data_IF_939721765297
#
_entry.id   IF_939721765297
#
_cell.length_a   1.000
_cell.length_b   1.000
_cell.length_c   1.000
_cell.angle_alpha   90.00
_cell.angle_beta   90.00
_cell.angle_gamma   90.00
#
_symmetry.space_group_name_H-M   'P 1'
#
loop_
_entity.id
_entity.type
_entity.pdbx_description
1 polymer ?
#
# COMPACT_ATOMS: atom_id res chain seq x y z
N UNK A 1 0.51 -13.99 17.97
CA UNK A 1 0.65 -15.17 18.81
C UNK A 1 1.59 -15.14 19.41
N UNK A 2 2.79 -14.31 19.12
CA UNK A 2 3.80 -14.57 20.06
C UNK A 2 3.76 -13.77 21.15
N UNK A 3 3.32 -12.50 21.28
CA UNK A 3 3.00 -12.46 23.00
C UNK A 3 2.07 -13.15 24.02
N UNK A 4 0.98 -13.62 22.78
CA UNK A 4 0.08 -14.83 23.90
C UNK A 4 1.16 -16.15 24.73
N UNK A 5 2.34 -16.22 23.54
CA UNK A 5 2.94 -17.48 23.79
C UNK A 5 3.78 -16.87 24.40
N UNK A 6 4.44 -16.44 25.00
CA UNK A 6 5.06 -15.44 26.49
C UNK A 6 4.44 -15.45 27.70
N UNK A 7 2.76 -14.87 27.24
CA UNK A 7 2.50 -14.91 28.48
C UNK A 7 1.81 -15.93 29.27
N UNK A 8 1.42 -17.09 28.49
CA UNK A 8 1.23 -18.50 29.15
C UNK A 8 2.52 -19.49 29.33
N UNK A 9 3.81 -18.60 29.11
CA UNK A 9 5.10 -19.80 29.84
C UNK A 9 5.52 -20.37 28.45
N UNK A 10 4.95 -20.46 27.45
CA UNK A 10 5.66 -21.30 26.31
C UNK A 10 6.61 -20.70 25.56
N UNK A 11 7.07 -19.48 25.81
CA UNK A 11 8.15 -19.03 25.10
C UNK A 11 8.80 -17.91 25.94
N UNK A 12 10.16 -17.79 26.34
CA UNK A 12 10.98 -16.98 26.94
C UNK A 12 10.99 -15.77 26.19
N UNK A 13 11.51 -14.88 27.56
CA UNK A 13 11.58 -13.33 26.76
C UNK A 13 12.32 -13.05 25.52
N UNK A 14 13.55 -13.70 26.14
CA UNK A 14 14.67 -13.14 24.87
C UNK A 14 14.46 -13.90 23.27
N UNK A 15 13.02 -15.24 23.12
CA UNK A 15 13.15 -15.84 22.46
C UNK A 15 11.61 -14.78 21.39
N UNK A 16 10.72 -14.38 22.28
CA UNK A 16 9.74 -13.26 21.67
C UNK A 16 10.13 -12.05 21.42
N UNK A 17 11.35 -11.43 21.83
CA UNK A 17 11.88 -10.32 21.47
C UNK A 17 12.54 -10.60 20.45
N UNK A 18 13.28 -11.47 19.81
CA UNK A 18 13.72 -12.13 18.68
C UNK A 18 13.02 -11.77 17.80
N UNK A 19 12.04 -13.03 17.64
CA UNK A 19 10.92 -13.00 16.77
C UNK A 19 10.54 -11.58 16.86
N UNK A 20 9.93 -11.14 17.50
CA UNK A 20 9.04 -9.56 16.84
C UNK A 20 10.36 -8.86 16.79
N UNK A 21 11.46 -8.61 16.74
CA UNK A 21 12.39 -8.00 16.34
C UNK A 21 12.31 -8.49 14.52
N UNK A 22 12.65 -9.59 14.12
CA UNK A 22 12.85 -10.38 12.77
C UNK A 22 11.48 -9.88 11.98
N UNK A 23 10.38 -10.41 13.12
CA UNK A 23 9.25 -9.62 12.31
C UNK A 23 9.33 -8.53 11.39
N UNK A 24 9.25 -7.47 12.32
CA UNK A 24 9.39 -5.86 12.22
C UNK A 24 10.51 -5.54 11.49
N UNK A 25 11.20 -6.39 11.25
CA UNK A 25 12.20 -5.49 10.24
C UNK A 25 11.64 -6.35 8.95
N UNK A 26 10.88 -7.20 8.81
CA UNK A 26 10.43 -7.57 7.20
C UNK A 26 9.17 -6.88 7.03
N UNK A 27 8.19 -6.15 7.73
CA UNK A 27 7.32 -5.18 7.60
C UNK A 27 7.79 -4.12 7.66
N UNK A 28 9.04 -3.63 7.95
CA UNK A 28 9.59 -2.27 7.66
C UNK A 28 10.15 -2.65 6.31
N UNK A 29 10.76 -3.43 5.84
CA UNK A 29 10.77 -3.62 4.64
C UNK A 29 9.70 -3.35 3.41
N UNK A 30 8.58 -3.88 3.89
CA UNK A 30 7.39 -4.32 3.07
C UNK A 30 6.79 -2.95 2.65
N UNK A 31 6.34 -2.14 3.73
CA UNK A 31 5.61 -1.16 4.17
C UNK A 31 6.71 -0.22 3.26
N UNK A 32 8.10 0.25 3.23
CA UNK A 32 9.17 1.32 2.70
C UNK A 32 8.92 1.14 1.11
N UNK A 33 9.06 -0.09 0.62
CA UNK A 33 9.54 -0.33 -0.88
C UNK A 33 8.48 0.49 -1.40
N UNK A 34 6.59 0.37 -1.25
CA UNK A 34 6.24 2.00 -1.82
C UNK A 34 5.58 2.54 -1.66
N UNK A 35 7.05 2.83 -0.31
CA UNK A 35 6.69 4.77 -0.06
C UNK A 35 8.13 5.26 -0.65
N UNK A 36 8.87 4.60 -0.79
CA UNK A 36 10.41 4.57 -1.93
C UNK A 36 9.49 5.37 -3.37
N UNK A 37 8.60 4.90 -4.20
CA UNK A 37 8.15 5.16 -5.56
C UNK A 37 7.07 6.33 -4.64
N UNK A 38 6.42 6.89 -3.91
CA UNK A 38 5.28 7.50 -3.57
C UNK A 38 6.61 8.77 -3.54
N UNK A 39 7.93 9.48 -2.95
CA UNK A 39 8.49 10.39 -2.32
C UNK A 39 9.08 10.58 -3.75
N UNK A 40 9.45 9.58 -4.74
CA UNK A 40 9.89 10.55 -6.31
C UNK A 40 8.69 11.06 -7.18
N UNK A 41 7.88 11.42 -6.87
CA UNK A 41 6.26 12.18 -6.98
C UNK A 41 6.70 12.23 -8.54
N UNK A 42 6.35 10.99 -9.20
CA UNK A 42 6.25 10.72 -10.93
C UNK A 42 5.00 10.27 -10.61
N UNK A 43 4.22 10.61 -12.09
CA UNK A 43 2.78 10.21 -12.42
C UNK A 43 3.06 9.55 -13.10
N UNK A 44 2.37 8.22 -13.61
CA UNK A 44 2.21 7.40 -14.80
C UNK A 44 2.57 7.78 -16.43
N UNK A 45 1.68 9.35 -16.33
CA UNK A 45 1.91 9.89 -17.51
C UNK A 45 3.09 10.54 -17.27
N UNK A 46 3.60 10.44 -16.75
CA UNK A 46 5.59 11.69 -16.62
C UNK A 46 6.47 10.18 -16.91
N UNK A 47 6.57 9.73 -16.86
CA UNK A 47 6.51 7.80 -16.72
C UNK A 47 6.94 7.67 -18.37
N UNK A 48 5.75 7.70 -19.11
CA UNK A 48 5.63 7.51 -20.28
C UNK A 48 5.85 8.65 -21.17
N UNK A 49 6.92 9.67 -21.01
CA UNK A 49 6.70 11.04 -21.83
C UNK A 49 8.37 10.86 -21.47
N UNK A 50 9.26 9.95 -20.49
CA UNK A 50 10.63 9.91 -20.69
C UNK A 50 10.73 11.20 -19.76
N UNK A 51 10.89 11.52 -19.14
CA UNK A 51 10.65 13.04 -18.59
C UNK A 51 12.44 13.02 -17.39
N UNK A 52 12.99 13.75 -17.07
CA UNK A 52 14.13 13.36 -16.45
C UNK A 52 13.91 13.22 -14.90
N UNK A 53 13.00 12.80 -14.54
CA UNK A 53 12.57 13.08 -12.73
C UNK A 53 12.30 11.60 -13.00
N UNK A 54 11.90 10.38 -14.25
CA UNK A 54 11.41 9.42 -14.34
C UNK A 54 13.29 8.93 -14.27
N UNK A 55 14.17 9.01 -15.27
CA UNK A 55 15.56 9.05 -14.83
C UNK A 55 16.22 8.67 -13.50
N UNK A 56 16.11 10.21 -13.14
CA UNK A 56 16.15 10.09 -11.07
C UNK A 56 15.99 8.54 -10.83
N UNK A 57 14.90 8.60 -10.61
CA UNK A 57 13.60 7.45 -9.89
C UNK A 57 14.58 6.07 -10.79
N UNK A 58 14.33 6.15 -11.63
CA UNK A 58 14.98 4.40 -12.11
C UNK A 58 16.82 4.31 -11.74
N UNK A 59 17.36 5.29 -11.54
CA UNK A 59 18.89 5.15 -10.75
C UNK A 59 18.37 4.44 -9.66
N UNK A 60 17.39 5.35 -8.82
CA UNK A 60 17.17 5.14 -7.25
C UNK A 60 16.15 4.29 -7.16
N UNK A 61 15.26 3.11 -8.28
CA UNK A 61 14.73 2.49 -7.53
C UNK A 61 14.40 1.22 -8.30
N UNK A 62 15.26 1.15 -9.66
CA UNK A 62 15.41 0.31 -11.08
C UNK A 62 14.41 0.11 -11.71
N UNK A 63 13.85 -0.04 -12.80
CA UNK A 63 13.30 -0.14 -13.51
C UNK A 63 12.05 -0.47 -13.61
N UNK A 64 10.62 0.52 -13.48
CA UNK A 64 9.64 -0.60 -13.30
C UNK A 64 8.47 -1.77 -14.58
N UNK A 65 8.72 -2.89 -14.52
CA UNK A 65 8.04 -3.40 -15.98
C UNK A 65 6.91 -2.50 -15.95
N UNK A 66 6.64 -2.84 -17.38
CA UNK A 66 5.68 -2.20 -18.28
C UNK A 66 3.94 -2.83 -17.95
N UNK A 67 4.26 -4.05 -17.95
CA UNK A 67 3.12 -4.55 -17.02
C UNK A 67 1.88 -4.28 -16.24
N UNK A 68 2.76 -3.80 -15.17
CA UNK A 68 2.65 -3.12 -14.30
C UNK A 68 2.07 -1.59 -14.18
N UNK A 69 3.17 -1.22 -15.18
CA UNK A 69 2.46 0.29 -15.50
C UNK A 69 1.35 0.34 -16.84
N UNK A 70 1.05 -0.65 -17.33
CA UNK A 70 -0.29 -0.96 -18.25
C UNK A 70 -1.30 -1.44 -17.26
N UNK A 71 -1.21 -1.85 -16.04
CA UNK A 71 -2.19 -2.34 -14.98
C UNK A 71 -2.73 -3.95 -15.33
N UNK A 72 -2.20 -4.56 -16.34
CA UNK A 72 -2.52 -5.34 -16.33
C UNK A 72 -2.38 -6.81 -15.37
N UNK A 73 -0.93 -6.38 -14.87
CA UNK A 73 -0.39 -7.15 -13.30
C UNK A 73 -0.85 -6.77 -12.33
N UNK A 74 -1.79 -6.87 -11.80
CA UNK A 74 -2.30 -6.73 -10.35
C UNK A 74 -1.98 -7.26 -9.12
N UNK A 75 -1.54 -6.56 -7.92
CA UNK A 75 -1.15 -8.03 -6.65
C UNK A 75 -2.38 -8.62 -6.37
N UNK A 76 -2.00 -9.89 -6.04
CA UNK A 76 -2.84 -10.59 -5.87
C UNK A 76 -3.96 -10.37 -4.72
N UNK A 77 -3.73 -9.70 -3.66
CA UNK A 77 -3.67 -9.23 -2.56
C UNK A 77 -4.76 -8.03 -2.60
N UNK A 78 -4.80 -7.46 -4.10
CA UNK A 78 -5.52 -5.80 -4.52
C UNK A 78 -6.91 -6.22 -4.14
N UNK A 79 -7.91 -5.25 -3.47
CA UNK A 79 -9.00 -5.58 -3.71
C UNK A 79 -9.79 -5.84 -4.85
N UNK A 80 -10.76 -6.42 -5.05
CA UNK A 80 -11.46 -6.61 -6.21
C UNK A 80 -12.17 -5.39 -6.01
N UNK A 81 -12.10 -5.09 -7.52
CA UNK A 81 -12.60 -3.23 -7.70
C UNK A 81 -14.15 -3.73 -8.35
N UNK A 82 -15.13 -3.49 -7.62
CA UNK A 82 -16.35 -2.83 -8.04
C UNK A 82 -15.99 -2.99 -9.77
N UNK A 83 -16.81 -3.63 -10.88
CA UNK A 83 -16.96 -3.13 -12.25
C UNK A 83 -18.37 -2.17 -11.59
N UNK A 84 -18.07 -0.69 -12.26
CA UNK A 84 -18.59 0.32 -12.21
C UNK A 84 -20.11 0.14 -13.19
N UNK A 85 -20.95 -0.29 -12.86
CA UNK A 85 -22.13 -1.27 -13.61
C UNK A 85 -22.84 -0.39 -14.14
N UNK A 86 -22.06 0.11 -15.86
CA UNK A 86 -23.18 0.90 -16.71
C UNK A 86 -23.18 2.22 -16.67
N UNK A 87 -24.27 3.05 -17.29
CA UNK A 87 -24.12 4.39 -17.51
C UNK A 87 -25.17 4.91 -15.97
N UNK A 88 -25.54 4.04 -15.50
CA UNK A 88 -26.52 4.57 -14.08
C UNK A 88 -25.89 5.16 -12.89
N UNK A 89 -24.39 4.56 -12.83
CA UNK A 89 -23.86 5.05 -11.60
C UNK A 89 -23.15 7.40 -12.00
N UNK A 90 -23.22 7.06 -13.21
CA UNK A 90 -23.52 8.87 -13.41
C UNK A 90 -24.52 9.52 -12.60
N UNK A 91 -25.74 9.54 -12.23
CA UNK A 91 -26.88 10.05 -11.76
C UNK A 91 -26.36 9.61 -9.94
N UNK A 92 -25.90 9.44 -9.95
CA UNK A 92 -25.56 8.74 -7.97
C UNK A 92 -24.44 9.80 -7.73
N UNK A 93 -25.46 11.07 -7.03
CA UNK A 93 -24.63 12.15 -6.09
C UNK A 93 -24.88 11.71 -4.58
N UNK A 94 -24.01 10.48 -4.51
CA UNK A 94 -23.81 10.78 -2.60
C UNK A 94 -23.40 11.91 -2.02
N UNK A 95 -24.05 12.30 -1.53
CA UNK A 95 -23.39 13.60 -0.91
C UNK A 95 -23.31 12.85 1.22
N UNK A 96 -22.43 12.94 1.47
CA UNK A 96 -21.66 13.09 3.12
C UNK A 96 -23.24 13.01 4.37
N UNK A 97 -23.68 12.59 4.94
CA UNK A 97 -25.17 12.45 4.90
C UNK A 97 -24.10 13.97 6.12
N UNK A 98 -24.52 14.56 7.16
CA UNK A 98 -24.11 15.79 8.04
C UNK A 98 -24.37 14.87 9.32
N UNK A 99 -22.82 14.72 10.39
CA UNK A 99 -22.25 14.36 11.35
C UNK A 99 -24.23 15.08 12.51
N UNK A 100 -25.07 14.17 12.80
CA UNK A 100 -25.65 14.55 13.77
C UNK A 100 -25.70 15.29 15.32
N UNK A 101 -25.55 16.42 14.96
CA UNK A 101 -25.09 17.47 16.17
C UNK A 101 -26.04 17.23 17.38
N UNK A 102 -25.24 16.23 18.42
CA UNK A 102 -25.90 16.60 19.96
C UNK A 102 -26.07 17.62 20.04
N UNK A 103 -27.62 17.87 20.57
CA UNK A 103 -28.04 19.35 21.03
C UNK A 103 -28.46 18.95 22.98
N UNK A 104 -28.50 20.28 23.66
CA UNK A 104 -27.81 19.82 25.18
C UNK A 104 -29.39 19.23 25.67
#
# INVERSE_FOLDING_TARGET
TVLTAQHIGVMTRDESERLLAASARQLRHAFLSPMGYRLTGITRSELLQGTAKQAQAQASMGEVPAEILSGELRAPHAPVRSIPASKLAQHVKLQPQPAKADSP
#
